data_IF_590586619024
#
_entry.id   IF_590586619024
#
_cell.length_a   1.000
_cell.length_b   1.000
_cell.length_c   1.000
_cell.angle_alpha   90.00
_cell.angle_beta   90.00
_cell.angle_gamma   90.00
#
_symmetry.space_group_name_H-M   'P 1'
#
loop_
_entity.id
_entity.type
_entity.pdbx_description
1 polymer ?
#
# COMPACT_ATOMS: atom_id res chain seq x y z
N UNK A 1 -37.94 -33.33 21.97
CA UNK A 1 -36.08 -32.77 21.74
C UNK A 1 -36.09 -31.43 20.64
N UNK A 2 -36.05 -31.05 21.38
CA UNK A 2 -35.79 -29.50 20.36
C UNK A 2 -34.52 -29.28 19.64
N UNK A 3 -34.58 -29.08 18.38
CA UNK A 3 -33.62 -29.02 17.09
C UNK A 3 -33.59 -27.37 17.62
N UNK A 4 -32.39 -26.37 18.30
CA UNK A 4 -31.60 -25.13 17.47
C UNK A 4 -31.15 -25.30 16.71
N UNK A 5 -31.76 -24.51 15.03
CA UNK A 5 -30.28 -24.58 14.13
C UNK A 5 -30.02 -22.87 14.46
N UNK A 6 -28.77 -22.72 14.48
CA UNK A 6 -28.06 -21.59 14.99
C UNK A 6 -27.38 -21.20 13.44
N UNK A 7 -27.97 -20.80 12.62
CA UNK A 7 -27.72 -20.14 11.41
C UNK A 7 -26.35 -18.75 11.45
N UNK A 8 -25.54 -19.25 11.46
CA UNK A 8 -24.31 -18.47 11.60
C UNK A 8 -24.51 -17.65 10.37
N UNK A 9 -24.94 -16.74 9.99
CA UNK A 9 -25.15 -15.00 9.23
C UNK A 9 -23.64 -15.20 9.49
N UNK A 10 -22.03 -15.66 8.26
CA UNK A 10 -21.29 -14.69 8.14
C UNK A 10 -21.57 -13.82 7.24
N UNK A 11 -21.67 -12.25 7.92
CA UNK A 11 -21.89 -11.28 7.20
C UNK A 11 -20.50 -11.30 6.62
N UNK A 12 -20.14 -11.67 5.28
CA UNK A 12 -18.88 -11.20 4.45
C UNK A 12 -18.72 -9.44 5.06
N UNK A 13 -17.97 -8.75 5.90
CA UNK A 13 -17.55 -7.48 5.88
C UNK A 13 -16.75 -7.09 4.35
N UNK A 14 -17.40 -6.71 3.62
CA UNK A 14 -16.86 -5.78 2.35
C UNK A 14 -16.21 -4.96 3.18
N UNK A 15 -14.81 -4.46 3.33
CA UNK A 15 -14.15 -3.47 3.87
C UNK A 15 -13.91 -3.29 2.50
N UNK A 16 -14.91 -2.20 1.99
CA UNK A 16 -14.71 -1.12 0.97
C UNK A 16 -13.43 -0.47 1.68
N UNK A 17 -12.20 -0.64 0.74
CA UNK A 17 -10.88 0.17 1.21
C UNK A 17 -11.39 0.97 -0.06
N UNK A 18 -12.24 2.45 0.45
CA UNK A 18 -12.64 2.71 -0.95
C UNK A 18 -12.84 4.85 0.09
N UNK A 19 -11.65 4.83 0.64
CA UNK A 19 -11.60 6.34 1.05
C UNK A 19 -10.19 6.38 2.20
N UNK A 20 -9.04 6.10 1.29
CA UNK A 20 -7.44 6.24 1.63
C UNK A 20 -6.68 7.33 0.57
N UNK A 21 -6.87 8.76 1.05
CA UNK A 21 -6.00 9.72 0.55
C UNK A 21 -4.95 9.00 1.09
N UNK A 22 -4.61 7.81 0.41
CA UNK A 22 -3.29 6.90 0.98
C UNK A 22 -1.64 7.65 -0.09
N UNK A 23 -0.72 8.58 0.55
CA UNK A 23 0.08 8.95 -0.20
C UNK A 23 1.27 7.69 0.56
N UNK A 24 1.38 6.86 -0.34
CA UNK A 24 1.96 5.61 -0.49
C UNK A 24 2.90 5.16 -1.43
N UNK A 25 4.05 4.33 -1.43
CA UNK A 25 5.02 4.22 -2.29
C UNK A 25 4.90 2.55 -2.33
N UNK A 26 5.19 2.20 -3.79
CA UNK A 26 5.36 0.56 -3.72
C UNK A 26 6.90 0.23 -3.90
N UNK A 27 7.74 -0.80 -3.55
CA UNK A 27 8.64 -1.08 -4.00
C UNK A 27 8.77 -2.16 -4.45
N UNK A 28 10.04 -2.04 -5.40
CA UNK A 28 9.87 -3.27 -6.54
C UNK A 28 11.56 -3.26 -6.96
N UNK A 29 11.46 -4.94 -6.69
CA UNK A 29 12.63 -5.41 -7.19
C UNK A 29 13.07 -5.91 -8.30
N UNK A 30 14.25 -6.57 -9.10
CA UNK A 30 14.55 -7.53 -9.93
C UNK A 30 15.25 -8.67 -9.37
N UNK A 31 14.89 -9.47 -10.13
CA UNK A 31 15.71 -10.79 -9.89
C UNK A 31 16.74 -11.14 -11.15
N UNK A 32 17.77 -11.50 -11.10
CA UNK A 32 19.02 -11.61 -11.91
C UNK A 32 18.58 -12.75 -12.58
N UNK A 33 18.65 -12.42 -14.28
CA UNK A 33 18.50 -13.09 -15.32
C UNK A 33 16.31 -12.82 -15.48
N UNK A 34 16.30 -12.57 -15.01
CA UNK A 34 14.89 -12.24 -15.21
C UNK A 34 14.35 -10.73 -15.34
N UNK A 35 13.35 -10.50 -16.48
CA UNK A 35 13.05 -9.33 -16.63
C UNK A 35 11.54 -8.57 -16.31
N UNK A 36 10.97 -9.76 -15.20
CA UNK A 36 9.84 -9.44 -14.54
C UNK A 36 10.24 -8.44 -13.28
N UNK A 37 9.50 -7.10 -13.17
CA UNK A 37 9.31 -6.61 -11.77
C UNK A 37 8.88 -7.72 -10.87
N UNK A 38 9.08 -8.01 -9.50
CA UNK A 38 8.08 -8.28 -8.30
C UNK A 38 7.85 -7.03 -7.43
N UNK A 39 7.05 -6.91 -7.06
CA UNK A 39 6.82 -6.31 -5.72
C UNK A 39 6.89 -6.84 -4.70
N UNK A 40 7.87 -5.78 -3.64
CA UNK A 40 8.34 -6.55 -2.56
C UNK A 40 7.90 -5.49 -1.37
N UNK A 41 7.39 -4.44 -1.36
CA UNK A 41 7.01 -3.42 -0.26
C UNK A 41 6.28 -2.53 -0.65
N UNK A 42 5.56 -2.19 0.56
CA UNK A 42 4.73 -1.56 0.36
C UNK A 42 4.51 0.10 1.41
N UNK A 43 4.36 0.90 1.39
CA UNK A 43 4.64 2.21 2.30
C UNK A 43 2.88 2.58 2.64
N UNK A 44 2.34 3.10 2.80
CA UNK A 44 1.09 3.18 3.11
C UNK A 44 1.24 4.52 4.66
N UNK A 45 0.43 5.66 4.55
CA UNK A 45 0.03 6.85 5.08
C UNK A 45 -1.15 6.80 5.66
N UNK A 46 -1.36 6.11 7.27
CA UNK A 46 -2.44 6.23 7.91
C UNK A 46 -3.03 7.69 8.49
N UNK A 47 -3.55 8.34 8.32
CA UNK A 47 -4.16 9.28 9.71
C UNK A 47 -4.96 8.59 10.35
N UNK A 48 -5.25 9.79 12.04
CA UNK A 48 -6.11 9.54 12.82
C UNK A 48 -7.04 10.07 12.12
N UNK A 49 -8.51 9.37 13.14
CA UNK A 49 -9.71 9.78 12.83
C UNK A 49 -10.57 10.62 13.54
N UNK A 50 -11.80 11.21 13.02
CA UNK A 50 -12.19 12.36 13.82
C UNK A 50 -12.62 11.71 14.94
N UNK A 51 -11.89 12.81 16.63
CA UNK A 51 -12.24 12.75 17.86
C UNK A 51 -11.41 11.26 17.90
N UNK A 52 -10.85 10.78 17.40
CA UNK A 52 -9.86 9.79 18.06
C UNK A 52 -8.91 10.13 19.31
N UNK A 53 -8.37 9.23 20.02
CA UNK A 53 -7.23 9.81 20.56
C UNK A 53 -5.93 9.24 20.54
N UNK A 54 -4.99 9.90 21.29
CA UNK A 54 -3.77 9.81 20.55
C UNK A 54 -3.57 8.16 21.07
N UNK A 55 -4.11 7.73 22.30
CA UNK A 55 -3.89 6.05 22.82
C UNK A 55 -4.96 5.19 22.46
N UNK A 56 -5.82 5.59 21.92
CA UNK A 56 -6.67 5.08 20.47
C UNK A 56 -6.28 4.95 19.38
N UNK A 57 -5.72 6.37 18.96
CA UNK A 57 -4.78 6.01 17.27
C UNK A 57 -3.65 4.15 17.56
N UNK A 58 -2.61 5.04 18.56
CA UNK A 58 -1.45 3.84 18.65
C UNK A 58 -1.99 2.45 18.83
N UNK A 59 -3.39 2.33 19.27
CA UNK A 59 -3.52 0.52 19.74
C UNK A 59 -3.95 0.17 18.01
N UNK A 60 -4.82 0.64 17.83
CA UNK A 60 -5.17 0.72 16.06
C UNK A 60 -4.07 0.63 15.33
N UNK A 61 -3.06 1.20 15.34
CA UNK A 61 -1.97 1.11 14.43
C UNK A 61 -1.55 -0.29 15.04
N UNK A 62 -1.12 -0.37 16.30
CA UNK A 62 -0.45 -1.56 16.77
C UNK A 62 -1.17 -2.94 16.31
N UNK A 63 -2.36 -2.61 16.28
CA UNK A 63 -3.57 -4.16 16.13
C UNK A 63 -3.18 -4.26 14.63
N UNK A 64 -3.97 -3.04 13.86
CA UNK A 64 -3.34 -3.41 12.29
C UNK A 64 -1.94 -4.00 12.00
N UNK A 65 -0.90 -3.93 12.57
CA UNK A 65 0.79 -3.68 12.28
C UNK A 65 0.71 -5.43 12.60
N UNK A 66 -0.22 -6.10 13.89
CA UNK A 66 -0.34 -7.58 14.14
C UNK A 66 -0.91 -8.34 13.44
N UNK A 67 -2.20 -7.63 12.76
CA UNK A 67 -3.13 -8.15 11.85
C UNK A 67 -2.05 -9.08 10.29
N UNK A 68 -1.21 -7.50 9.59
CA UNK A 68 -0.44 -7.57 8.74
C UNK A 68 0.60 -8.56 9.25
N UNK A 69 1.42 -8.81 9.99
CA UNK A 69 2.37 -9.38 10.61
C UNK A 69 1.71 -11.03 10.74
N UNK A 70 0.42 -11.20 10.90
CA UNK A 70 -0.28 -12.58 11.04
C UNK A 70 -0.38 -13.49 9.68
N UNK A 71 -0.02 -12.65 8.74
CA UNK A 71 -0.65 -13.25 6.91
C UNK A 71 0.65 -13.74 6.68
N UNK A 72 0.99 -15.18 6.38
CA UNK A 72 2.15 -15.72 5.94
C UNK A 72 3.06 -15.05 4.82
N UNK A 73 2.23 -14.08 3.79
CA UNK A 73 3.09 -13.56 2.68
C UNK A 73 3.67 -12.10 3.15
N UNK A 74 3.56 -12.06 4.35
CA UNK A 74 4.13 -10.66 4.96
C UNK A 74 5.09 -10.94 5.84
N UNK A 75 6.84 -10.65 5.54
CA UNK A 75 8.01 -10.92 6.06
C UNK A 75 7.99 -9.89 7.25
N UNK A 76 7.92 -8.68 7.37
CA UNK A 76 8.05 -7.11 8.51
C UNK A 76 7.12 -6.37 7.92
N UNK A 77 6.78 -5.76 9.34
CA UNK A 77 5.93 -4.56 9.31
C UNK A 77 6.72 -3.62 10.29
N UNK A 78 6.54 -2.47 9.80
CA UNK A 78 7.26 -1.31 10.74
C UNK A 78 5.75 -0.02 10.57
N UNK A 79 5.66 0.04 11.75
CA UNK A 79 5.10 1.33 11.93
C UNK A 79 5.94 3.07 12.61
N UNK A 80 5.98 3.90 11.74
CA UNK A 80 6.40 5.56 12.40
C UNK A 80 5.33 6.09 12.63
N UNK A 81 4.97 7.16 13.53
CA UNK A 81 4.25 8.02 14.29
C UNK A 81 4.64 8.79 14.29
N UNK A 82 4.37 10.45 13.46
CA UNK A 82 4.40 11.30 13.66
C UNK A 82 3.59 12.47 14.62
N UNK A 83 3.91 13.10 15.24
CA UNK A 83 3.56 13.66 16.30
C UNK A 83 4.07 15.52 16.11
N UNK A 84 3.16 16.43 16.63
CA UNK A 84 3.24 17.51 15.91
C UNK A 84 2.45 18.15 17.03
N UNK A 85 3.08 19.16 18.06
CA UNK A 85 2.42 20.01 19.17
C UNK A 85 1.97 18.86 20.23
N UNK A 86 2.23 17.97 20.72
CA UNK A 86 1.93 16.36 20.86
C UNK A 86 0.84 15.86 20.67
N UNK A 87 -0.08 15.78 19.55
CA UNK A 87 -0.85 15.02 18.93
C UNK A 87 -0.19 14.18 17.91
N UNK A 88 -0.83 13.50 17.90
CA UNK A 88 -0.66 12.34 16.26
C UNK A 88 -1.35 13.03 15.61
N UNK A 89 -0.37 12.77 14.32
CA UNK A 89 -1.02 13.79 13.40
C UNK A 89 -1.41 12.25 11.71
N UNK A 90 0.08 11.59 12.11
CA UNK A 90 0.14 10.58 11.09
C UNK A 90 0.79 9.21 11.26
N UNK A 91 0.89 8.19 11.17
CA UNK A 91 1.46 7.09 10.87
C UNK A 91 1.94 6.26 9.45
N UNK A 92 2.97 6.60 9.10
CA UNK A 92 3.52 5.53 8.49
C UNK A 92 3.89 3.77 8.33
N UNK A 93 3.39 3.17 7.65
CA UNK A 93 3.12 2.15 7.98
C UNK A 93 3.83 1.60 6.54
N UNK A 94 5.42 0.76 6.87
CA UNK A 94 5.97 -0.34 6.11
C UNK A 94 5.71 -1.35 6.07
N UNK A 95 5.17 -2.10 5.13
CA UNK A 95 5.33 -3.37 4.56
C UNK A 95 6.37 -4.57 3.55
N UNK A 96 7.11 -5.36 4.08
CA UNK A 96 7.91 -5.93 3.49
C UNK A 96 7.15 -7.00 3.08
N UNK A 97 6.94 -7.37 1.84
CA UNK A 97 6.52 -8.93 1.40
C UNK A 97 6.92 -9.81 0.64
N UNK A 98 6.97 -11.21 0.49
CA UNK A 98 7.13 -11.94 -0.62
C UNK A 98 7.11 -11.50 -1.95
N UNK A 99 8.17 -11.81 -2.71
CA UNK A 99 8.17 -11.29 -4.17
C UNK A 99 7.05 -11.87 -4.88
N UNK A 100 5.92 -10.80 -5.41
CA UNK A 100 4.80 -11.30 -6.07
C UNK A 100 5.25 -10.47 -7.73
N UNK A 101 5.24 -11.27 -8.30
CA UNK A 101 5.04 -9.93 -9.87
C UNK A 101 4.14 -9.49 -10.03
N UNK A 102 4.83 -8.50 -10.09
CA UNK A 102 4.30 -6.61 -10.93
C UNK A 102 3.36 -6.86 -11.83
N UNK A 103 2.14 -6.80 -12.20
CA UNK A 103 1.64 -6.22 -13.22
C UNK A 103 1.76 -5.59 -14.16
N UNK A 104 2.85 -5.30 -14.03
CA UNK A 104 3.88 -3.68 -14.54
C UNK A 104 4.28 -4.44 -15.99
N UNK A 105 3.45 -4.24 -17.35
CA UNK A 105 4.02 -3.86 -18.26
C UNK A 105 5.51 -3.33 -18.53
N UNK A 106 6.29 -3.37 -19.41
CA UNK A 106 7.08 -2.95 -20.26
C UNK A 106 7.14 -1.44 -20.39
N UNK A 107 7.13 -0.34 -19.84
CA UNK A 107 7.11 1.00 -20.56
C UNK A 107 8.11 1.10 -21.42
N UNK A 108 7.68 0.91 -22.96
CA UNK A 108 8.62 1.61 -23.75
C UNK A 108 8.89 2.64 -24.07
N UNK A 109 7.66 3.67 -23.48
CA UNK A 109 8.26 5.12 -23.74
C UNK A 109 9.77 5.61 -23.08
N UNK A 110 10.23 6.24 -24.01
CA UNK A 110 11.57 6.87 -23.67
C UNK A 110 11.56 7.56 -22.13
N UNK A 111 12.47 7.01 -20.89
CA UNK A 111 12.47 8.05 -20.04
C UNK A 111 12.79 9.53 -19.77
N UNK A 112 11.92 10.59 -19.23
CA UNK A 112 12.08 11.49 -19.12
C UNK A 112 11.04 12.57 -20.28
N UNK A 113 10.25 11.96 -20.37
CA UNK A 113 8.48 12.24 -21.15
C UNK A 113 8.83 13.76 -22.65
N UNK A 114 9.29 13.77 -23.33
CA UNK A 114 8.36 14.24 -24.61
C UNK A 114 9.27 13.65 -25.63
N UNK A 115 8.62 12.67 -26.70
CA UNK A 115 8.76 12.72 -27.98
C UNK A 115 7.91 14.18 -28.41
N UNK A 116 8.92 15.08 -28.68
CA UNK A 116 8.25 16.25 -29.35
C UNK A 116 8.94 15.82 -31.00
N UNK A 117 7.78 15.06 -32.07
CA UNK A 117 8.34 15.13 -33.38
C UNK A 117 8.37 17.11 -33.89
N UNK A 118 9.04 18.13 -33.01
CA UNK A 118 9.42 19.23 -33.35
C UNK A 118 10.79 19.40 -33.69
N UNK A 119 11.12 19.36 -35.12
CA UNK A 119 12.64 19.53 -35.61
C UNK A 119 12.44 18.96 -37.15
N UNK A 120 11.17 19.36 -37.87
CA UNK A 120 11.71 19.11 -39.01
C UNK A 120 11.65 20.77 -39.30
N UNK A 121 12.04 21.68 -39.44
CA UNK A 121 12.37 23.04 -39.97
C UNK A 121 14.15 22.60 -40.20
N UNK A 122 13.87 22.03 -42.08
CA UNK A 122 15.20 22.15 -42.90
C UNK A 122 15.36 21.53 -44.06
N UNK A 123 14.18 21.51 -44.65
CA UNK A 123 14.18 20.54 -46.21
C UNK A 123 14.45 22.06 -46.69
N UNK A 124 15.86 21.87 -47.49
CA UNK A 124 16.18 22.50 -48.66
C UNK A 124 15.06 22.21 -49.85
N UNK A 125 14.37 23.24 -50.42
CA UNK A 125 14.38 23.70 -52.26
C UNK A 125 14.32 25.09 -52.41
#
# INVERSE_FOLDING_TARGET
MSRFLVTMNTATQHNNIGNIEDYGSDGYVYVRGDLQRYQTKRVRTILPMEGESNAAFELRMHGLALQLLARAEIYSVSTDIDRMNGSHVKCTITIVEAPRAAPIAPDHRPAGGRWSGRGARGGRQ
#
